data_IF_384018465119
#
_entry.id   IF_384018465119
#
_cell.length_a   1.000
_cell.length_b   1.000
_cell.length_c   1.000
_cell.angle_alpha   90.00
_cell.angle_beta   90.00
_cell.angle_gamma   90.00
#
_symmetry.space_group_name_H-M   'P 1'
#
loop_
_entity.id
_entity.type
_entity.pdbx_description
1 polymer ?
#
# COMPACT_ATOMS: atom_id res chain seq x y z
N UNK A 1 -25.80 32.43 -12.83
CA UNK A 1 -25.09 31.81 -11.01
C UNK A 1 -23.96 30.97 -12.02
N UNK A 2 -24.11 29.80 -13.14
CA UNK A 2 -23.45 28.82 -13.36
C UNK A 2 -22.12 29.09 -14.30
N UNK A 3 -22.34 30.89 -14.82
CA UNK A 3 -21.25 31.38 -15.74
C UNK A 3 -20.18 32.01 -14.60
N UNK A 4 -20.81 32.37 -13.61
CA UNK A 4 -19.73 32.89 -12.85
C UNK A 4 -18.72 31.28 -12.25
N UNK A 5 -19.20 30.37 -11.91
CA UNK A 5 -18.47 29.22 -11.77
C UNK A 5 -17.69 28.69 -12.39
N UNK A 6 -17.52 29.05 -13.67
CA UNK A 6 -17.10 28.54 -14.87
C UNK A 6 -16.06 29.11 -14.88
N UNK A 7 -15.88 30.33 -14.71
CA UNK A 7 -14.56 31.61 -14.78
C UNK A 7 -13.94 31.68 -13.65
N UNK A 8 -14.78 31.56 -12.30
CA UNK A 8 -13.80 31.15 -11.17
C UNK A 8 -12.53 29.66 -11.52
N UNK A 9 -13.59 29.02 -12.19
CA UNK A 9 -12.91 27.71 -12.27
C UNK A 9 -12.10 27.39 -13.22
N UNK A 10 -11.58 28.37 -13.98
CA UNK A 10 -10.97 28.69 -15.17
C UNK A 10 -9.70 29.64 -14.48
N UNK A 11 -10.20 30.49 -13.28
CA UNK A 11 -9.30 31.61 -12.70
C UNK A 11 -8.15 30.60 -12.05
N UNK A 12 -8.86 29.85 -11.54
CA UNK A 12 -8.34 28.75 -10.41
C UNK A 12 -7.29 28.19 -11.14
N UNK A 13 -7.47 27.31 -12.16
CA UNK A 13 -6.52 26.96 -13.39
C UNK A 13 -5.13 27.65 -13.61
N UNK A 14 -5.43 28.67 -14.11
CA UNK A 14 -4.74 29.82 -14.36
C UNK A 14 -3.85 29.89 -13.37
N UNK A 15 -4.31 30.59 -12.05
CA UNK A 15 -3.56 31.05 -10.97
C UNK A 15 -2.98 29.45 -10.11
N UNK A 16 -3.27 28.71 -10.65
CA UNK A 16 -2.65 27.22 -9.56
C UNK A 16 -1.48 27.36 -8.88
N UNK A 17 -0.55 27.86 -9.62
CA UNK A 17 0.79 28.08 -8.72
C UNK A 17 0.85 29.46 -7.73
N UNK A 18 0.16 30.34 -7.64
CA UNK A 18 0.05 31.13 -7.40
C UNK A 18 -1.21 30.76 -5.94
N UNK A 19 -1.24 29.76 -5.94
CA UNK A 19 -2.63 29.63 -5.07
C UNK A 19 -2.17 28.95 -3.99
N UNK A 20 -1.02 27.91 -4.61
CA UNK A 20 -0.62 26.88 -4.22
C UNK A 20 0.90 28.00 -3.08
N UNK A 21 1.15 28.50 -3.26
CA UNK A 21 2.14 29.88 -3.22
C UNK A 21 1.75 30.01 -1.59
N UNK A 22 0.45 30.75 -1.98
CA UNK A 22 -0.27 31.79 -1.06
C UNK A 22 -0.47 30.65 0.18
N UNK A 23 -1.19 29.21 -0.31
CA UNK A 23 -1.47 28.38 0.45
C UNK A 23 -0.54 28.30 1.74
N UNK A 24 0.67 27.97 1.03
CA UNK A 24 1.43 27.78 1.67
C UNK A 24 2.02 28.57 2.74
N UNK A 25 2.35 29.63 2.59
CA UNK A 25 2.35 30.55 3.27
C UNK A 25 1.81 31.24 4.55
N UNK A 26 0.23 30.94 4.21
CA UNK A 26 -0.51 31.39 5.23
C UNK A 26 -0.68 29.83 6.05
N UNK A 27 -0.67 28.77 5.47
CA UNK A 27 -0.28 27.75 6.62
C UNK A 27 1.27 27.68 7.22
N UNK A 28 1.79 27.96 6.37
CA UNK A 28 3.33 28.22 7.39
C UNK A 28 3.04 28.94 8.26
N UNK A 29 2.85 29.95 8.42
CA UNK A 29 2.39 31.63 9.61
C UNK A 29 1.78 30.67 10.49
N UNK A 30 0.10 29.77 10.46
CA UNK A 30 -0.26 29.18 11.22
C UNK A 30 0.64 28.41 12.24
N UNK A 31 1.01 27.30 11.27
CA UNK A 31 1.90 26.26 11.63
C UNK A 31 2.95 26.63 13.04
N UNK A 32 3.58 28.11 12.32
CA UNK A 32 4.62 28.39 13.55
C UNK A 32 3.73 28.80 14.48
N UNK A 33 2.87 30.00 14.51
CA UNK A 33 2.05 30.09 15.75
C UNK A 33 1.58 28.65 17.06
N UNK A 34 1.17 27.86 16.04
CA UNK A 34 0.87 26.84 17.11
C UNK A 34 1.89 26.16 17.54
N UNK A 35 2.75 25.59 16.68
CA UNK A 35 4.12 25.39 17.09
C UNK A 35 4.45 25.99 18.29
N UNK A 36 4.55 27.16 18.77
CA UNK A 36 5.51 27.82 19.47
C UNK A 36 4.56 27.74 20.70
N UNK A 37 3.31 28.23 20.64
CA UNK A 37 2.30 27.78 21.77
C UNK A 37 1.98 26.47 22.15
N UNK A 38 2.15 25.52 21.38
CA UNK A 38 1.84 23.90 21.45
C UNK A 38 2.75 23.00 21.31
N UNK A 39 4.22 23.55 21.60
CA UNK A 39 5.26 22.65 21.29
C UNK A 39 5.28 21.38 22.11
N UNK A 40 5.10 21.73 23.44
CA UNK A 40 4.65 20.02 24.06
C UNK A 40 4.13 19.16 23.64
N UNK A 41 2.91 20.14 23.33
CA UNK A 41 1.56 18.92 23.18
C UNK A 41 2.40 18.32 21.60
N UNK A 42 2.65 18.76 20.84
CA UNK A 42 2.98 18.61 19.41
C UNK A 42 4.13 17.21 19.74
N UNK A 43 5.12 17.87 20.67
CA UNK A 43 6.01 17.05 20.85
C UNK A 43 5.74 15.63 21.61
N UNK A 44 4.73 15.83 22.53
CA UNK A 44 3.61 14.80 22.97
C UNK A 44 3.37 13.51 22.15
N UNK A 45 2.67 13.86 21.21
CA UNK A 45 2.07 13.57 19.62
C UNK A 45 2.94 12.70 19.47
N UNK A 46 3.89 13.58 18.78
CA UNK A 46 5.14 12.99 17.72
C UNK A 46 5.63 11.63 18.72
N UNK A 47 5.85 12.01 20.16
CA UNK A 47 6.49 10.70 20.52
C UNK A 47 5.74 9.34 20.66
N UNK A 48 4.38 9.90 20.91
CA UNK A 48 3.06 8.84 21.27
C UNK A 48 2.76 7.82 19.57
N UNK A 49 2.91 8.86 18.56
CA UNK A 49 3.17 8.36 16.82
C UNK A 49 4.43 7.80 16.65
N UNK A 50 5.26 7.83 17.17
CA UNK A 50 6.65 7.61 17.11
C UNK A 50 6.27 6.16 17.91
N UNK A 51 6.71 5.75 19.19
CA UNK A 51 5.88 4.59 19.61
C UNK A 51 5.08 4.04 19.23
N UNK A 52 4.10 4.14 18.39
CA UNK A 52 3.02 3.13 17.73
C UNK A 52 4.14 2.70 16.42
N UNK A 53 4.93 3.56 15.97
CA UNK A 53 5.69 3.13 14.81
C UNK A 53 6.57 1.73 15.30
N UNK A 54 7.16 2.09 16.31
CA UNK A 54 8.14 1.37 16.97
C UNK A 54 7.73 -0.14 17.41
N UNK A 55 6.73 0.23 18.32
CA UNK A 55 6.08 -1.03 18.59
C UNK A 55 5.45 -2.84 17.08
N UNK A 56 6.35 -2.45 16.18
CA UNK A 56 6.20 -3.61 15.60
C UNK A 56 7.67 -3.31 15.14
N UNK A 57 8.59 -4.67 15.04
CA UNK A 57 9.93 -4.18 14.03
C UNK A 57 9.45 -4.95 13.34
N UNK A 58 8.72 -4.30 11.99
CA UNK A 58 9.22 -4.16 10.88
C UNK A 58 10.27 -4.22 10.25
N UNK A 59 11.07 -5.76 9.38
CA UNK A 59 11.56 -5.28 8.84
C UNK A 59 11.27 -4.88 7.44
N UNK A 60 12.17 -4.04 7.44
CA UNK A 60 12.73 -3.15 5.98
C UNK A 60 11.51 -2.89 4.98
N UNK A 61 11.37 -1.94 4.70
CA UNK A 61 10.74 -1.65 3.23
C UNK A 61 11.08 -1.64 2.61
N UNK A 62 10.06 -2.05 1.54
CA UNK A 62 10.04 -1.66 -0.47
C UNK A 62 8.62 -1.84 -0.86
N UNK A 63 7.81 -0.43 -0.41
CA UNK A 63 7.07 0.41 -1.38
C UNK A 63 5.43 -0.13 -1.45
N UNK A 64 4.82 1.25 -1.64
CA UNK A 64 3.32 1.26 -1.14
C UNK A 64 2.54 0.64 -2.96
N UNK A 65 1.16 -0.32 -2.22
CA UNK A 65 -0.01 -0.21 -2.65
C UNK A 65 -0.82 -0.16 -1.61
N UNK A 66 -1.40 0.89 -2.10
CA UNK A 66 -2.59 1.27 -1.30
C UNK A 66 -3.97 0.25 -0.59
N UNK A 67 -4.43 0.27 0.60
CA UNK A 67 -5.32 -0.70 0.85
C UNK A 67 -5.56 -1.84 1.02
N UNK A 68 -5.79 -2.74 2.25
CA UNK A 68 -6.39 -3.31 2.73
C UNK A 68 -6.37 -4.12 4.29
N UNK A 69 -7.50 -3.66 4.82
CA UNK A 69 -7.66 -4.12 6.49
C UNK A 69 -6.96 -5.25 6.67
N UNK A 70 -5.80 -4.76 8.03
CA UNK A 70 -5.01 -6.57 7.94
C UNK A 70 -6.13 -7.22 8.91
N UNK A 71 -6.28 -8.10 9.10
CA UNK A 71 -6.89 -9.01 10.05
C UNK A 71 -5.71 -9.74 10.57
N UNK A 72 -5.15 -9.68 11.85
CA UNK A 72 -4.44 -9.87 12.25
C UNK A 72 -4.88 -11.59 12.86
N UNK A 73 -3.67 -12.96 12.38
CA UNK A 73 -3.58 -13.85 13.64
C UNK A 73 -2.60 -14.11 14.21
N UNK A 74 -2.48 -13.86 15.49
CA UNK A 74 -1.45 -14.53 16.79
C UNK A 74 -1.63 -15.82 16.35
N UNK A 75 -0.16 -16.70 16.62
CA UNK A 75 0.33 -17.79 16.82
C UNK A 75 -0.27 -17.99 18.19
N UNK A 76 -0.88 -19.48 19.12
CA UNK A 76 -0.57 -19.96 20.04
C UNK A 76 -1.21 -21.76 19.69
N UNK A 77 -0.61 -22.49 20.77
CA UNK A 77 0.13 -23.93 19.77
C UNK A 77 -0.97 -25.15 19.80
N UNK A 78 -0.32 -25.88 19.19
CA UNK A 78 -1.25 -27.56 18.87
C UNK A 78 -1.93 -28.10 20.61
N UNK A 79 -2.72 -28.20 20.26
CA UNK A 79 -3.42 -29.47 21.17
C UNK A 79 -4.52 -29.77 20.20
N UNK A 80 -4.54 -30.84 20.24
CA UNK A 80 -5.27 -32.10 19.38
C UNK A 80 -6.69 -32.37 20.00
N UNK A 81 -7.70 -31.25 18.94
CA UNK A 81 -8.95 -32.11 19.42
C UNK A 81 -9.50 -32.17 18.22
N UNK A 82 -10.49 -33.22 17.98
CA UNK A 82 -10.86 -33.40 16.79
C UNK A 82 -12.39 -32.54 17.13
N UNK A 83 -13.06 -31.69 16.51
CA UNK A 83 -14.00 -31.48 16.22
C UNK A 83 -14.42 -30.89 14.93
N UNK A 84 -15.32 -31.45 13.71
CA UNK A 84 -15.47 -31.44 12.81
C UNK A 84 -15.91 -30.59 12.33
N UNK A 85 -14.57 -29.57 11.40
CA UNK A 85 -14.88 -28.11 10.55
C UNK A 85 -16.21 -28.55 9.74
N UNK A 86 -17.18 -27.95 9.97
CA UNK A 86 -17.97 -27.66 9.02
C UNK A 86 -17.38 -26.62 7.75
N UNK A 87 -17.22 -27.13 6.51
CA UNK A 87 -16.16 -27.06 5.96
C UNK A 87 -17.18 -25.41 5.24
N UNK A 88 -16.77 -24.18 5.57
CA UNK A 88 -17.39 -22.97 4.86
C UNK A 88 -16.95 -23.09 3.67
N UNK A 89 -18.10 -23.64 2.46
CA UNK A 89 -17.97 -23.56 1.42
C UNK A 89 -18.19 -21.96 0.58
N UNK A 90 -17.23 -21.40 0.62
CA UNK A 90 -17.02 -19.79 -0.09
C UNK A 90 -17.58 -20.30 -1.31
N UNK A 91 -18.32 -19.20 -1.68
CA UNK A 91 -18.90 -19.98 -3.32
C UNK A 91 -17.80 -19.13 -4.13
N UNK A 92 -16.93 -20.06 -5.03
CA UNK A 92 -15.82 -18.90 -5.85
C UNK A 92 -16.78 -19.24 -7.17
N UNK A 93 -17.21 -17.96 -6.87
CA UNK A 93 -17.39 -16.98 -7.91
C UNK A 93 -16.62 -16.88 -9.02
N UNK A 94 -15.62 -18.05 -9.64
CA UNK A 94 -14.78 -17.55 -10.79
C UNK A 94 -16.19 -16.54 -12.18
N UNK A 95 -16.94 -16.14 -11.36
CA UNK A 95 -17.93 -15.27 -12.73
C UNK A 95 -17.51 -13.76 -12.65
N UNK A 96 -17.10 -13.90 -13.54
CA UNK A 96 -16.33 -12.43 -14.74
C UNK A 96 -16.33 -11.13 -13.54
N UNK A 97 -14.70 -11.45 -13.33
CA UNK A 97 -14.29 -10.15 -12.58
C UNK A 97 -14.19 -9.39 -13.48
N UNK A 98 -13.80 -8.15 -13.76
CA UNK A 98 -13.72 -7.00 -14.49
C UNK A 98 -11.91 -6.83 -14.37
N UNK A 99 -11.39 -7.05 -15.59
CA UNK A 99 -10.49 -7.10 -15.95
C UNK A 99 -9.29 -6.17 -14.99
N UNK A 100 -8.32 -7.01 -13.80
CA UNK A 100 -7.64 -6.10 -12.94
C UNK A 100 -6.35 -6.61 -13.33
N UNK A 101 -4.89 -5.29 -12.79
CA UNK A 101 -3.54 -5.25 -13.27
C UNK A 101 -2.62 -6.35 -11.99
N UNK A 102 -2.45 -7.43 -12.01
CA UNK A 102 -1.74 -7.84 -10.88
C UNK A 102 0.03 -7.56 -10.96
N UNK A 103 0.34 -6.76 -10.09
CA UNK A 103 1.60 -6.45 -9.78
C UNK A 103 2.73 -7.35 -10.01
N UNK A 104 3.70 -7.21 -10.36
CA UNK A 104 4.86 -8.17 -10.01
C UNK A 104 5.47 -8.62 -8.48
N UNK A 105 5.76 -10.01 -8.65
CA UNK A 105 5.93 -10.39 -7.11
C UNK A 105 6.94 -11.53 -7.10
N UNK A 106 7.48 -11.93 -6.29
CA UNK A 106 8.58 -13.44 -5.99
C UNK A 106 7.14 -14.28 -5.56
N UNK A 107 7.14 -15.57 -6.14
CA UNK A 107 6.54 -16.85 -6.46
C UNK A 107 7.32 -18.08 -5.59
N UNK A 108 6.67 -18.58 -4.79
CA UNK A 108 7.52 -20.10 -4.64
C UNK A 108 7.03 -21.13 -5.33
N UNK A 109 8.33 -22.10 -5.88
CA UNK A 109 7.85 -23.04 -7.10
C UNK A 109 8.48 -24.15 -6.01
N UNK A 110 7.85 -25.51 -6.82
CA UNK A 110 7.62 -26.80 -6.27
C UNK A 110 8.67 -27.10 -6.36
N UNK A 111 9.02 -28.32 -5.32
CA UNK A 111 10.31 -29.09 -5.04
C UNK A 111 11.17 -29.19 -6.38
N UNK A 112 12.40 -29.20 -6.18
CA UNK A 112 13.40 -29.40 -7.29
C UNK A 112 12.94 -28.50 -8.54
N UNK A 113 12.45 -27.41 -8.65
CA UNK A 113 12.24 -26.24 -9.75
C UNK A 113 13.01 -24.83 -9.39
N UNK A 114 13.53 -24.33 -9.64
CA UNK A 114 14.24 -22.89 -9.79
C UNK A 114 14.23 -22.04 -10.46
N UNK A 115 13.59 -20.62 -10.51
CA UNK A 115 14.19 -19.65 -11.65
C UNK A 115 14.84 -19.84 -12.67
N UNK A 116 14.61 -19.49 -13.97
CA UNK A 116 15.63 -19.46 -14.99
C UNK A 116 16.52 -18.30 -14.66
N UNK A 117 17.70 -18.10 -15.04
CA UNK A 117 18.54 -17.33 -15.18
C UNK A 117 18.01 -15.76 -15.54
N UNK A 118 16.86 -15.79 -16.45
CA UNK A 118 16.58 -14.86 -17.21
C UNK A 118 15.93 -13.82 -15.73
N UNK A 119 14.59 -15.03 -15.31
CA UNK A 119 14.01 -14.43 -13.76
C UNK A 119 14.92 -13.83 -12.79
N UNK A 120 15.95 -14.44 -12.75
CA UNK A 120 17.02 -14.30 -11.51
C UNK A 120 17.63 -12.98 -11.90
N UNK A 121 18.02 -12.80 -12.86
CA UNK A 121 18.20 -11.53 -13.20
C UNK A 121 17.54 -10.62 -13.32
N UNK A 122 15.84 -10.54 -13.89
CA UNK A 122 15.16 -9.26 -13.89
C UNK A 122 14.81 -9.18 -12.31
N UNK A 123 14.81 -10.22 -11.38
CA UNK A 123 14.22 -10.17 -10.22
C UNK A 123 15.65 -8.95 -9.17
N UNK A 124 17.10 -9.31 -9.85
CA UNK A 124 18.06 -8.35 -9.38
C UNK A 124 18.21 -7.31 -9.79
N UNK A 125 17.71 -6.94 -10.80
CA UNK A 125 17.48 -5.68 -11.34
C UNK A 125 16.64 -4.82 -10.30
N UNK A 126 15.30 -5.48 -10.60
CA UNK A 126 14.64 -4.43 -8.92
C UNK A 126 15.38 -4.60 -7.83
N UNK A 127 16.18 -5.25 -7.42
CA UNK A 127 16.71 -5.42 -5.96
C UNK A 127 16.82 -6.31 -5.15
N UNK A 128 16.23 -7.59 -5.61
CA UNK A 128 15.59 -8.58 -5.41
C UNK A 128 16.12 -9.84 -5.47
N UNK A 129 17.07 -10.51 -4.36
CA UNK A 129 17.72 -11.73 -4.34
C UNK A 129 16.56 -12.96 -4.32
N UNK A 130 16.83 -13.77 -4.95
CA UNK A 130 16.11 -15.04 -5.47
C UNK A 130 16.21 -16.46 -4.11
N UNK A 131 15.68 -16.78 -3.39
CA UNK A 131 15.96 -17.99 -2.43
C UNK A 131 15.80 -19.01 -3.75
N UNK A 132 16.19 -19.95 -3.26
CA UNK A 132 16.12 -21.42 -3.98
C UNK A 132 14.53 -21.41 -4.21
N UNK A 133 14.26 -22.02 -4.90
CA UNK A 133 12.71 -22.40 -4.97
C UNK A 133 11.72 -21.68 -5.42
N UNK A 134 12.70 -20.14 -5.58
CA UNK A 134 11.81 -18.94 -5.91
C UNK A 134 11.59 -18.05 -7.32
N UNK A 135 10.93 -17.80 -7.79
CA UNK A 135 10.63 -17.22 -9.51
C UNK A 135 10.15 -15.53 -9.37
N UNK A 136 10.57 -14.40 -9.71
CA UNK A 136 10.17 -13.29 -10.38
C UNK A 136 8.84 -13.15 -10.99
N UNK A 137 7.53 -13.31 -10.71
CA UNK A 137 6.65 -12.83 -11.93
C UNK A 137 6.47 -11.27 -12.18
N UNK A 138 6.47 -11.34 -13.79
CA UNK A 138 6.39 -9.92 -13.79
C UNK A 138 4.80 -9.54 -13.62
N UNK A 139 4.65 -8.10 -13.98
CA UNK A 139 2.84 -7.55 -13.92
C UNK A 139 2.46 -7.88 -15.07
N UNK A 140 0.87 -8.80 -14.56
CA UNK A 140 -0.14 -9.24 -15.89
C UNK A 140 -1.48 -8.95 -15.22
N UNK A 141 -2.32 -9.28 -16.63
CA UNK A 141 -3.87 -8.63 -16.16
C UNK A 141 -4.52 -9.99 -15.84
N UNK A 142 -5.27 -9.66 -14.68
CA UNK A 142 -5.93 -11.49 -14.74
C UNK A 142 -7.95 -10.35 -14.79
N UNK A 143 -8.60 -11.56 -15.23
CA UNK A 143 -10.11 -11.41 -15.49
C UNK A 143 -10.77 -11.08 -17.08
N UNK A 144 -11.73 -10.87 -16.97
CA UNK A 144 -12.52 -10.49 -18.63
C UNK A 144 -12.09 -9.01 -19.03
N UNK A 145 -12.10 -8.74 -20.29
CA UNK A 145 -11.91 -7.13 -20.26
C UNK A 145 -12.95 -7.15 -20.86
N UNK A 146 -13.77 -5.88 -20.52
CA UNK A 146 -15.06 -5.73 -20.79
C UNK A 146 -15.24 -5.03 -21.97
N UNK A 147 -15.35 -5.49 -23.26
CA UNK A 147 -15.68 -4.91 -24.63
C UNK A 147 -16.12 -3.56 -24.27
#
# INVERSE_FOLDING_TARGET
MEEQKTEFIQWVKTHKKDLIIAGVSIAAIIGIIVGIKNKDSIRALWESLRKSMEKDPIKSLVYPCEMVEKITYESVPVVNAVSSTEIIKFPSSHKSQVSFEVCDHIRNLPDGRNASAKKIATAAEYGYNLKPRQTWVDTYTKGIEVA
#
